data_IF_539462436969
#
_entry.id   IF_539462436969
#
_cell.length_a   1.000
_cell.length_b   1.000
_cell.length_c   1.000
_cell.angle_alpha   90.00
_cell.angle_beta   90.00
_cell.angle_gamma   90.00
#
_symmetry.space_group_name_H-M   'P 1'
#
loop_
_entity.id
_entity.type
_entity.pdbx_description
1 polymer ?
#
# COMPACT_ATOMS: atom_id res chain seq x y z
N UNK A 1 -28.65 -7.91 23.96
CA UNK A 1 -27.48 -8.18 24.11
C UNK A 1 -26.53 -7.69 22.88
N UNK A 2 -25.87 -6.41 22.95
CA UNK A 2 -25.19 -6.28 21.79
C UNK A 2 -23.99 -7.63 21.54
N UNK A 3 -23.42 -7.30 19.83
CA UNK A 3 -22.55 -8.52 19.70
C UNK A 3 -21.34 -7.12 18.56
N UNK A 4 -20.21 -6.95 19.01
CA UNK A 4 -19.26 -6.26 18.37
C UNK A 4 -18.24 -7.22 17.73
N UNK A 5 -17.75 -6.63 17.02
CA UNK A 5 -16.65 -7.15 16.31
C UNK A 5 -15.71 -6.26 15.65
N UNK A 6 -14.80 -6.06 15.55
CA UNK A 6 -13.80 -5.29 15.61
C UNK A 6 -12.34 -6.23 14.44
N UNK A 7 -12.33 -6.00 13.25
CA UNK A 7 -11.29 -6.33 12.00
C UNK A 7 -10.51 -5.39 11.78
N UNK A 8 -9.33 -6.15 11.60
CA UNK A 8 -8.13 -5.29 11.23
C UNK A 8 -7.81 -5.66 9.51
N UNK A 9 -7.75 -4.86 8.64
CA UNK A 9 -7.46 -5.46 7.63
C UNK A 9 -5.83 -4.49 6.85
N UNK A 10 -5.10 -4.57 7.39
CA UNK A 10 -3.80 -3.97 6.59
C UNK A 10 -3.76 -3.99 5.69
N UNK A 11 -3.73 -4.44 4.46
CA UNK A 11 -3.75 -4.47 2.93
C UNK A 11 -5.02 -3.73 2.49
N UNK A 12 -6.07 -3.74 2.77
CA UNK A 12 -7.49 -3.41 2.02
C UNK A 12 -7.06 -1.96 1.13
N UNK A 13 -6.56 -1.05 1.54
CA UNK A 13 -6.31 -0.17 0.71
C UNK A 13 -5.72 -0.68 -1.04
N UNK A 14 -4.60 -1.82 -0.93
CA UNK A 14 -4.00 -2.00 -1.57
C UNK A 14 -4.78 -3.35 -2.81
N UNK A 15 -5.67 -4.17 -2.01
CA UNK A 15 -6.86 -4.95 -2.07
C UNK A 15 -7.53 -4.25 -2.94
N UNK A 16 -8.29 -3.64 -2.30
CA UNK A 16 -9.35 -2.32 -3.26
C UNK A 16 -8.86 -2.07 -4.44
N UNK A 17 -7.61 -1.42 -4.90
CA UNK A 17 -6.79 -1.00 -6.00
C UNK A 17 -7.00 -2.18 -7.07
N UNK A 18 -6.40 -2.93 -6.45
CA UNK A 18 -6.34 -5.11 -7.36
C UNK A 18 -7.88 -5.03 -7.63
N UNK A 19 -8.93 -5.03 -6.88
CA UNK A 19 -10.09 -5.38 -7.43
C UNK A 19 -10.61 -4.12 -8.27
N UNK A 20 -10.73 -3.01 -8.31
CA UNK A 20 -10.62 -1.48 -8.84
C UNK A 20 -10.02 -2.20 -10.29
N UNK A 21 -9.40 -2.64 -10.75
CA UNK A 21 -8.42 -2.81 -11.66
C UNK A 21 -7.48 -4.58 -11.46
N UNK A 22 -8.25 -4.82 -12.30
CA UNK A 22 -8.08 -6.45 -12.33
C UNK A 22 -7.31 -6.49 -13.22
N UNK A 23 -6.48 -5.63 -14.28
CA UNK A 23 -5.26 -5.95 -14.63
C UNK A 23 -3.89 -6.25 -14.18
N UNK A 24 -4.16 -5.66 -13.18
CA UNK A 24 -2.67 -5.52 -11.73
C UNK A 24 -2.56 -7.02 -11.49
N UNK A 25 -1.31 -7.37 -11.73
CA UNK A 25 -0.96 -8.81 -11.96
C UNK A 25 -0.66 -9.22 -10.16
N UNK A 26 -1.01 -10.56 -9.61
CA UNK A 26 -0.21 -10.86 -8.00
C UNK A 26 0.60 -11.10 -7.12
N UNK A 27 1.82 -10.45 -8.61
CA UNK A 27 2.94 -10.56 -7.97
C UNK A 27 3.48 -9.50 -8.37
N UNK A 28 2.61 -8.54 -9.13
CA UNK A 28 3.15 -6.72 -9.02
C UNK A 28 3.28 -6.40 -8.09
N UNK A 29 4.50 -5.75 -7.71
CA UNK A 29 4.48 -5.48 -5.89
C UNK A 29 3.47 -3.54 -6.23
N UNK A 30 2.48 -3.67 -5.16
CA UNK A 30 1.97 -2.04 -5.07
C UNK A 30 1.81 -1.75 -3.54
N UNK A 31 2.11 -0.39 -3.46
CA UNK A 31 2.34 0.36 -2.36
C UNK A 31 1.19 1.55 -2.20
N UNK A 32 0.82 2.09 -1.60
CA UNK A 32 -0.16 3.70 -1.24
C UNK A 32 0.80 4.61 -0.18
N UNK A 33 0.91 5.44 -0.94
CA UNK A 33 1.37 6.65 -0.33
C UNK A 33 0.32 7.66 0.02
N UNK A 34 0.69 7.94 1.37
CA UNK A 34 -0.15 9.02 1.65
C UNK A 34 0.82 10.11 1.66
N UNK A 35 0.45 11.39 1.33
CA UNK A 35 1.13 12.99 1.75
C UNK A 35 0.68 13.66 2.90
N UNK A 36 1.27 14.37 3.51
CA UNK A 36 0.65 15.49 4.71
C UNK A 36 2.03 16.33 4.27
N UNK A 37 1.83 17.97 3.77
CA UNK A 37 2.19 18.79 3.35
C UNK A 37 3.45 18.57 2.43
N UNK A 38 4.89 18.69 2.79
CA UNK A 38 5.89 18.08 1.90
C UNK A 38 6.50 16.69 1.79
N UNK A 39 5.68 16.09 3.53
CA UNK A 39 5.87 15.17 3.34
C UNK A 39 5.49 13.47 2.70
N UNK A 40 6.00 12.51 2.04
CA UNK A 40 5.23 11.94 1.50
C UNK A 40 6.08 10.34 1.89
N UNK A 41 5.27 9.51 2.51
CA UNK A 41 5.39 7.99 3.17
C UNK A 41 4.33 6.78 2.63
N UNK A 42 4.72 5.45 2.91
CA UNK A 42 4.23 4.30 2.58
C UNK A 42 2.96 4.81 3.41
N UNK A 43 1.98 4.51 3.20
CA UNK A 43 0.92 4.17 4.33
C UNK A 43 0.25 2.76 4.27
N UNK A 44 0.32 1.55 2.84
CA UNK A 44 -0.11 0.41 3.04
C UNK A 44 0.66 0.25 2.09
N UNK A 45 0.76 -1.42 1.91
CA UNK A 45 2.09 -1.96 1.65
C UNK A 45 1.03 -3.32 1.32
N UNK A 46 1.30 -4.00 0.18
CA UNK A 46 0.82 -5.37 -0.58
C UNK A 46 1.97 -6.33 0.19
N UNK A 47 1.64 -7.78 -0.08
CA UNK A 47 2.46 -8.49 0.23
C UNK A 47 3.81 -9.24 -0.45
N UNK A 48 3.64 -8.97 -1.31
CA UNK A 48 4.52 -8.86 -2.83
C UNK A 48 6.00 -7.61 -2.45
N UNK A 49 5.10 -6.74 -2.18
CA UNK A 49 5.80 -5.52 -1.72
C UNK A 49 6.39 -5.48 -0.18
N UNK A 50 5.96 -6.08 0.50
CA UNK A 50 6.65 -6.86 2.25
C UNK A 50 7.41 -7.84 1.64
N UNK A 51 7.52 -8.46 1.08
CA UNK A 51 8.83 -9.39 0.58
C UNK A 51 9.73 -8.93 0.59
N UNK A 52 9.94 -7.97 -0.49
CA UNK A 52 11.22 -7.21 -1.13
C UNK A 52 11.72 -5.96 -0.22
N UNK A 53 10.11 -5.65 0.71
CA UNK A 53 11.05 -5.08 2.26
C UNK A 53 10.69 -3.61 1.76
N UNK A 54 9.74 -3.40 1.38
CA UNK A 54 8.63 -2.23 1.42
C UNK A 54 7.97 -2.19 3.00
N UNK A 55 7.92 -1.19 3.64
CA UNK A 55 7.21 -1.11 4.95
C UNK A 55 6.54 -0.09 5.44
N UNK A 56 5.40 -0.13 6.26
CA UNK A 56 4.71 1.10 6.17
C UNK A 56 5.11 2.25 6.99
N UNK A 57 4.94 3.42 6.96
CA UNK A 57 5.75 4.52 7.03
C UNK A 57 7.05 5.02 6.92
N UNK A 58 7.42 4.26 5.45
CA UNK A 58 8.35 4.61 4.88
C UNK A 58 8.83 5.56 4.27
N UNK A 59 9.80 6.65 4.03
CA UNK A 59 9.72 7.33 3.26
C UNK A 59 9.51 7.54 1.45
N UNK A 60 8.76 7.77 0.82
CA UNK A 60 7.76 7.11 -0.58
C UNK A 60 9.26 7.04 -1.48
N UNK A 61 10.38 8.01 -1.13
CA UNK A 61 11.54 7.87 -2.12
C UNK A 61 12.20 6.89 -1.82
N UNK A 62 12.34 6.58 -0.24
CA UNK A 62 13.23 5.20 0.17
C UNK A 62 12.41 3.75 -0.70
N UNK A 63 11.20 3.79 -0.59
CA UNK A 63 10.56 2.55 -1.28
C UNK A 63 10.22 2.39 -2.65
N UNK A 64 10.64 3.60 -3.44
CA UNK A 64 11.05 3.94 -4.95
C UNK A 64 12.37 3.47 -5.34
N UNK A 65 12.87 3.97 -3.94
CA UNK A 65 15.03 3.43 -4.29
C UNK A 65 14.59 1.45 -4.36
N UNK A 66 14.36 1.27 -3.51
CA UNK A 66 14.20 -0.63 -3.00
C UNK A 66 13.78 -1.02 -4.41
N UNK A 67 12.21 -0.53 -5.06
CA UNK A 67 12.02 -1.24 -6.39
C UNK A 67 11.77 -0.21 -7.53
N UNK A 68 12.64 -0.44 -8.39
CA UNK A 68 12.20 0.87 -9.62
C UNK A 68 11.04 0.67 -10.27
N UNK A 69 10.47 -0.77 -10.20
CA UNK A 69 8.62 -1.24 -10.60
C UNK A 69 7.97 -0.91 -9.49
N UNK A 70 7.95 -0.64 -8.30
CA UNK A 70 7.04 -0.17 -7.47
C UNK A 70 5.86 1.02 -8.35
N UNK A 71 4.40 0.20 -8.06
CA UNK A 71 3.50 1.13 -8.50
C UNK A 71 3.03 1.47 -7.00
N UNK A 72 2.98 3.09 -7.35
CA UNK A 72 2.91 3.75 -6.25
C UNK A 72 1.43 4.93 -6.44
N UNK A 73 0.57 4.34 -5.96
CA UNK A 73 -0.67 4.98 -5.54
C UNK A 73 -0.51 5.93 -4.82
N UNK A 74 -1.10 7.10 -4.85
CA UNK A 74 -1.76 8.37 -4.29
C UNK A 74 -3.18 7.33 -3.23
N UNK A 75 -3.10 7.84 -1.93
CA UNK A 75 -4.31 7.75 -1.45
C UNK A 75 -5.50 9.36 -1.76
N UNK A 76 -6.31 8.84 -2.26
CA UNK A 76 -7.51 9.89 -2.47
C UNK A 76 -7.61 10.36 -1.56
N UNK A 77 -7.68 12.06 -1.33
CA UNK A 77 -8.60 12.99 -0.84
C UNK A 77 -9.69 12.71 -0.12
#
# INVERSE_FOLDING_TARGET
MARVVSIFLPSLPTDRIRRDDPAIPDDQPIAVIAKSGSKRWVSSADVAAQKIGVRVGMPAAKAQAILRGLMLVPVCA
#
